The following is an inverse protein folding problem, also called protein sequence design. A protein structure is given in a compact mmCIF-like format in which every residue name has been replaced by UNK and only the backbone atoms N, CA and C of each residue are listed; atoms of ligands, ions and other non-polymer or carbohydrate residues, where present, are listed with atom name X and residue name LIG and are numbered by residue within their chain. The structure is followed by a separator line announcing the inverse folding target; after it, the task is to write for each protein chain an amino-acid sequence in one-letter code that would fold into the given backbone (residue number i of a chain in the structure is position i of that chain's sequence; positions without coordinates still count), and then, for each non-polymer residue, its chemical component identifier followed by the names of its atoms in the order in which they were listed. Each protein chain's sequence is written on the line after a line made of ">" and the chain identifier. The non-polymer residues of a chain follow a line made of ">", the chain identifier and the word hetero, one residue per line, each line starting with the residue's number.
data_IF_418306401540
#
_entry.id   IF_418306401540
#
_cell.length_a   1.000
_cell.length_b   1.000
_cell.length_c   1.000
_cell.angle_alpha   90.00
_cell.angle_beta   90.00
_cell.angle_gamma   90.00
#
_symmetry.space_group_name_H-M   'P 1'
#
loop_
_entity.id
_entity.type
_entity.pdbx_description
1 polymer ?
#
# COMPACT_ATOMS: atom_id res chain seq x y z
N UNK A 1 3.68 -18.08 8.76
CA UNK A 1 3.58 -17.05 8.22
C UNK A 1 2.42 -17.54 7.39
N UNK A 2 1.34 -16.40 7.03
CA UNK A 2 0.29 -16.49 6.25
C UNK A 2 0.93 -15.30 5.48
N UNK A 3 -0.15 -15.52 4.35
CA UNK A 3 -0.47 -14.53 2.99
C UNK A 3 -2.10 -14.14 3.36
N UNK A 4 -2.27 -12.60 3.48
CA UNK A 4 -3.55 -11.65 3.06
C UNK A 4 -3.12 -10.84 2.04
N UNK A 5 -3.94 -11.56 0.87
CA UNK A 5 -4.21 -10.51 -0.48
C UNK A 5 -5.43 -9.41 -0.19
N UNK A 6 -4.84 -8.27 -0.73
CA UNK A 6 -5.70 -6.61 -0.47
C UNK A 6 -6.90 -7.35 -1.46
N UNK A 7 -8.00 -6.25 -1.68
CA UNK A 7 -8.25 -6.24 -3.22
C UNK A 7 -7.41 -5.20 -4.16
N UNK A 8 -7.56 -5.81 -5.21
CA UNK A 8 -7.50 -5.01 -6.74
C UNK A 8 -7.91 -3.71 -6.35
N UNK A 9 -6.25 -2.70 -6.79
CA UNK A 9 -7.08 -1.15 -7.18
C UNK A 9 -6.37 -1.29 -8.53
N UNK A 10 -7.42 -0.75 -9.31
CA UNK A 10 -7.63 -0.58 -10.71
C UNK A 10 -7.50 1.07 -10.82
N UNK A 11 -6.18 1.77 -11.40
CA UNK A 11 -6.43 3.12 -11.34
C UNK A 11 -7.49 3.28 -12.56
N UNK A 12 -7.65 5.06 -13.09
CA UNK A 12 -8.26 5.42 -13.99
C UNK A 12 -7.74 5.21 -15.16
N UNK A 13 -8.93 5.68 -15.93
CA UNK A 13 -8.04 5.46 -17.28
C UNK A 13 -7.46 6.90 -18.41
N UNK A 14 -6.20 7.19 -17.54
CA UNK A 14 -5.18 7.85 -17.40
C UNK A 14 -3.83 7.68 -17.66
N UNK A 15 -3.25 8.85 -18.18
CA UNK A 15 -1.49 8.54 -18.30
C UNK A 15 -0.79 10.05 -17.81
N UNK A 16 -1.20 10.28 -17.13
CA UNK A 16 -1.00 11.49 -16.46
C UNK A 16 0.02 11.30 -16.01
N UNK A 17 1.71 11.54 -15.94
CA UNK A 17 2.39 11.31 -15.01
C UNK A 17 2.25 11.32 -13.46
N UNK A 18 2.64 10.65 -12.48
CA UNK A 18 2.84 10.90 -11.20
C UNK A 18 4.00 12.17 -11.09
N UNK A 19 4.00 13.06 -10.04
CA UNK A 19 4.62 13.48 -9.16
C UNK A 19 5.15 12.84 -8.13
N UNK A 20 6.45 13.35 -7.50
CA UNK A 20 6.50 13.03 -6.18
C UNK A 20 5.78 13.47 -4.93
N UNK A 21 5.44 12.43 -4.02
CA UNK A 21 4.45 12.71 -3.04
C UNK A 21 3.05 12.51 -3.74
N UNK A 22 2.13 12.22 -4.79
CA UNK A 22 1.08 12.09 -5.24
C UNK A 22 0.20 10.82 -4.46
N UNK A 23 -0.42 10.74 -4.97
CA UNK A 23 -1.61 9.55 -3.75
C UNK A 23 -1.33 8.88 -5.73
N UNK A 24 -1.45 7.52 -5.33
CA UNK A 24 -1.85 6.53 -6.31
C UNK A 24 -3.00 5.90 -5.60
N UNK A 25 -4.34 5.96 -6.49
CA UNK A 25 -5.99 5.65 -5.97
C UNK A 25 -6.77 5.15 -7.40
N UNK A 26 -7.79 4.35 -7.34
CA UNK A 26 -8.62 4.31 -8.12
C UNK A 26 -9.71 4.81 -8.25
N UNK A 27 -9.47 5.90 -8.05
CA UNK A 27 -10.63 7.32 -8.40
C UNK A 27 -9.95 8.51 -8.63
N UNK A 28 -10.42 9.70 -9.47
CA UNK A 28 -10.04 10.80 -9.61
C UNK A 28 -10.92 11.50 -8.17
N UNK A 29 -11.61 11.24 -7.94
CA UNK A 29 -12.64 12.11 -6.85
C UNK A 29 -12.24 11.20 -5.39
N UNK A 30 -12.14 12.54 -4.52
CA UNK A 30 -11.40 11.87 -3.15
C UNK A 30 -12.17 11.32 -2.74
N UNK A 31 -13.36 11.23 -2.28
CA UNK A 31 -14.65 11.08 -2.00
C UNK A 31 -14.90 9.39 -2.11
N UNK A 32 -14.79 9.08 -3.10
CA UNK A 32 -14.57 7.77 -4.13
C UNK A 32 -13.48 6.82 -4.55
N UNK A 33 -12.26 7.08 -3.44
CA UNK A 33 -11.13 6.59 -3.27
C UNK A 33 -11.29 5.70 -2.57
N UNK A 34 -11.08 4.35 -2.81
CA UNK A 34 -10.99 2.96 -1.75
C UNK A 34 -9.78 2.39 -1.48
N UNK A 35 -9.14 2.44 -0.10
CA UNK A 35 -7.96 2.11 -0.15
C UNK A 35 -8.06 0.64 -0.40
N UNK A 36 -6.54 0.28 -0.17
CA UNK A 36 -6.18 -1.64 -0.07
C UNK A 36 -7.07 -1.94 1.21
N UNK A 37 -7.67 -2.83 1.13
CA UNK A 37 -8.22 -3.62 2.23
C UNK A 37 -7.87 -5.28 1.91
N UNK A 38 -7.40 -5.38 3.69
CA UNK A 38 -6.60 -6.87 3.26
C UNK A 38 -7.41 -7.04 4.63
N UNK A 39 -8.52 -8.16 3.91
CA UNK A 39 -9.14 -9.00 4.87
C UNK A 39 -8.66 -10.62 4.64
N UNK A 40 -8.96 -11.35 5.98
CA UNK A 40 -8.86 -12.46 5.94
C UNK A 40 -10.23 -13.08 6.66
N UNK A 41 -10.98 -13.68 5.64
CA UNK A 41 -12.69 -14.53 6.65
C UNK A 41 -11.98 -15.44 7.77
N UNK A 42 -11.39 -16.06 7.98
CA UNK A 42 -10.70 -16.97 9.26
C UNK A 42 -9.75 -16.67 10.41
N UNK A 43 -9.55 -15.36 10.17
CA UNK A 43 -8.40 -14.76 11.43
C UNK A 43 -8.78 -13.50 12.24
N UNK A 44 -8.85 -14.25 13.81
CA UNK A 44 -9.54 -13.57 14.36
C UNK A 44 -8.39 -12.97 15.31
N UNK A 45 -7.00 -12.98 15.24
CA UNK A 45 -5.98 -13.13 15.66
C UNK A 45 -5.26 -11.85 15.72
N UNK A 46 -5.09 -11.07 16.05
CA UNK A 46 -3.39 -9.78 15.91
C UNK A 46 -3.02 -10.60 14.80
N UNK A 47 -2.54 -9.72 13.68
CA UNK A 47 -1.59 -10.19 13.01
C UNK A 47 -0.20 -9.29 13.03
N UNK A 48 1.11 -9.70 13.43
CA UNK A 48 2.20 -8.83 12.96
C UNK A 48 2.24 -8.55 10.94
N UNK A 49 2.91 -7.44 10.30
CA UNK A 49 2.98 -7.45 9.19
C UNK A 49 4.57 -7.56 8.94
N UNK A 50 5.47 -8.35 7.95
CA UNK A 50 6.79 -8.17 7.35
C UNK A 50 7.03 -7.28 6.69
N UNK A 51 6.12 -7.61 5.70
CA UNK A 51 6.52 -7.34 4.50
C UNK A 51 5.30 -7.13 2.81
N UNK A 52 5.29 -6.76 2.28
CA UNK A 52 4.51 -6.72 0.97
C UNK A 52 5.00 -7.09 -0.30
N UNK A 53 4.25 -7.90 -1.17
CA UNK A 53 4.26 -7.65 -2.61
C UNK A 53 3.20 -7.33 -3.23
N UNK A 54 3.90 -5.92 -3.81
CA UNK A 54 2.88 -5.65 -4.80
C UNK A 54 3.18 -6.27 -6.33
N UNK A 55 1.94 -6.60 -7.02
CA UNK A 55 2.58 -6.78 -8.79
C UNK A 55 1.56 -5.70 -9.60
N UNK A 56 2.04 -4.91 -10.44
CA UNK A 56 1.26 -4.05 -11.57
C UNK A 56 1.33 -5.26 -12.69
N UNK A 57 0.27 -4.81 -13.79
CA UNK A 57 -0.18 -4.99 -14.65
C UNK A 57 0.76 -4.20 -16.01
N UNK A 58 1.23 -3.26 -15.99
CA UNK A 58 2.54 -2.29 -16.25
C UNK A 58 4.26 -3.03 -15.94
N UNK A 59 4.82 -3.15 -17.07
CA UNK A 59 6.15 -3.96 -17.14
C UNK A 59 7.25 -2.65 -16.99
N UNK A 60 6.91 -1.58 -17.05
CA UNK A 60 8.42 -0.11 -16.97
C UNK A 60 8.48 -0.22 -15.71
N UNK A 61 9.57 -0.26 -15.19
CA UNK A 61 10.28 -0.50 -13.68
C UNK A 61 10.59 0.87 -13.35
N UNK A 62 10.58 1.87 -14.23
CA UNK A 62 11.74 3.11 -14.04
C UNK A 62 11.00 3.77 -13.72
N UNK A 63 10.89 4.39 -12.80
CA UNK A 63 10.68 4.84 -10.92
C UNK A 63 9.70 4.33 -10.33
N UNK A 64 9.05 3.29 -10.55
CA UNK A 64 8.09 2.79 -9.64
C UNK A 64 8.80 2.24 -8.03
N UNK A 65 8.61 3.57 -7.61
CA UNK A 65 8.69 3.74 -6.17
C UNK A 65 7.81 4.51 -5.32
N UNK A 66 7.81 3.64 -4.24
CA UNK A 66 6.52 3.72 -3.38
C UNK A 66 6.66 3.89 -2.24
N UNK A 67 5.44 4.45 -1.51
CA UNK A 67 5.62 3.92 0.37
C UNK A 67 3.92 3.76 0.27
N UNK A 68 4.14 2.73 0.96
CA UNK A 68 2.73 1.79 1.31
C UNK A 68 2.40 2.47 3.10
N UNK A 69 1.18 3.12 3.08
CA UNK A 69 0.92 3.64 4.54
C UNK A 69 -0.73 2.68 4.85
N UNK A 70 0.13 2.31 5.92
CA UNK A 70 -1.04 1.45 7.01
C UNK A 70 -1.75 2.14 7.75
N UNK A 71 -3.17 1.37 8.00
CA UNK A 71 -4.31 1.82 8.70
C UNK A 71 -5.07 0.82 9.25
N UNK A 72 -5.50 0.85 10.53
CA UNK A 72 -6.43 0.30 11.28
C UNK A 72 -7.94 0.21 10.96
N UNK A 73 -8.30 1.66 11.00
CA UNK A 73 -9.42 1.55 10.10
C UNK A 73 -9.22 2.75 8.51
N UNK A 74 -10.21 2.43 7.88
CA UNK A 74 -10.39 2.89 6.92
C UNK A 74 -10.05 4.18 6.42
N UNK A 75 -8.92 5.15 5.83
CA UNK A 75 -8.52 6.23 6.16
C UNK A 75 -10.03 7.13 4.71
N UNK A 76 -9.10 8.31 4.94
CA UNK A 76 -10.57 9.28 4.23
C UNK A 76 -9.07 10.29 3.51
N UNK A 77 -8.99 10.93 2.48
CA UNK A 77 -8.14 11.20 1.89
C UNK A 77 -8.62 12.72 1.16
N UNK A 78 -8.47 13.83 0.77
CA UNK A 78 -8.15 15.03 0.36
C UNK A 78 -8.61 14.92 -1.26
N UNK A 79 -7.51 14.02 -1.60
CA UNK A 79 -7.66 14.41 -3.20
C UNK A 79 -7.71 12.71 -3.75
N UNK A 80 -7.91 12.95 -4.59
CA UNK A 80 -8.03 11.49 -5.30
C UNK A 80 -6.83 10.80 -6.15
N UNK A 81 -6.58 9.87 -7.35
CA UNK A 81 -5.40 9.95 -7.79
C UNK A 81 -4.95 10.82 -8.61
N UNK A 82 -3.08 10.58 -8.53
CA UNK A 82 -2.81 11.53 -9.21
C UNK A 82 -2.79 13.29 -8.40
N UNK A 83 -3.24 13.27 -7.36
CA UNK A 83 -3.12 14.64 -6.86
C UNK A 83 -2.50 14.15 -5.59
N UNK A 84 -2.13 15.59 -4.66
CA UNK A 84 -1.13 15.32 -3.63
C UNK A 84 -1.30 14.09 -2.07
N UNK A 85 -1.06 13.46 -1.90
CA UNK A 85 -1.40 12.48 -1.30
C UNK A 85 -1.54 13.02 0.79
N UNK A 86 -2.40 13.38 0.83
CA UNK A 86 -3.07 13.87 2.08
C UNK A 86 -4.39 13.57 2.56
N UNK A 87 -3.48 12.77 3.65
CA UNK A 87 -4.65 11.58 4.39
C UNK A 87 -5.39 13.13 5.89
N UNK A 88 -6.80 12.47 6.02
CA UNK A 88 -7.48 13.99 6.77
C UNK A 88 -8.39 12.55 7.54
N UNK A 89 -8.85 12.86 8.69
CA UNK A 89 -10.13 12.97 9.79
C UNK A 89 -9.35 12.30 10.63
N UNK A 90 -9.92 11.67 11.67
CA UNK A 90 -9.45 11.10 13.01
C UNK A 90 -8.34 9.63 12.63
N UNK A 91 -9.24 9.31 11.27
CA UNK A 91 -8.72 7.83 10.72
C UNK A 91 -7.52 8.10 10.20
N UNK A 92 -7.18 9.34 9.87
CA UNK A 92 -5.84 9.40 9.15
C UNK A 92 -4.32 9.59 9.98
N UNK A 93 -4.39 10.50 10.91
CA UNK A 93 -3.12 10.40 11.78
C UNK A 93 -3.29 9.26 12.97
N UNK A 94 -4.77 9.18 13.38
CA UNK A 94 -4.80 8.27 15.07
C UNK A 94 -4.75 6.94 14.33
N UNK A 95 -4.50 6.27 13.53
CA UNK A 95 -4.94 4.99 12.93
C UNK A 95 -3.84 4.67 12.19
N UNK A 96 -2.88 5.99 11.74
CA UNK A 96 -1.65 5.15 11.02
C UNK A 96 -0.66 4.17 12.06
N UNK A 97 -0.36 3.53 11.15
CA UNK A 97 -0.16 2.27 11.64
C UNK A 97 1.78 1.57 11.66
N UNK A 98 1.85 2.49 10.62
CA UNK A 98 3.14 2.02 9.57
C UNK A 98 3.23 2.40 8.39
N UNK A 99 4.52 2.60 7.91
CA UNK A 99 4.97 3.07 6.34
C UNK A 99 5.71 2.08 5.89
N UNK A 100 5.75 1.55 5.18
CA UNK A 100 6.61 0.50 4.33
C UNK A 100 7.17 1.31 2.92
N UNK A 101 8.45 1.29 2.53
CA UNK A 101 8.64 1.55 1.42
C UNK A 101 8.84 0.51 -0.06
N UNK A 102 8.77 0.92 -0.78
CA UNK A 102 9.03 -0.46 -1.77
C UNK A 102 10.62 -0.36 -2.28
N UNK A 103 10.86 -1.49 -2.51
CA UNK A 103 12.21 -1.89 -3.10
C UNK A 103 11.98 -1.13 -4.75
N UNK A 104 13.45 -1.33 -5.22
CA UNK A 104 13.17 -1.16 -6.79
C UNK A 104 12.38 -2.13 -8.27
N UNK A 105 11.78 -1.66 -8.30
CA UNK A 105 10.51 -2.35 -9.48
C UNK A 105 11.45 -3.68 -10.11
N UNK A 106 11.10 -5.27 -10.36
CA UNK A 106 11.57 -5.91 -11.17
C UNK A 106 10.59 -6.57 -12.24
N UNK A 107 11.43 -5.79 -13.68
CA UNK A 107 10.18 -6.48 -14.99
C UNK A 107 9.88 -8.28 -14.88
N UNK A 108 8.80 -8.41 -15.15
CA UNK A 108 8.23 -10.00 -15.10
C UNK A 108 7.88 -10.10 -16.47
N UNK A 109 7.99 -9.04 -17.64
CA UNK A 109 7.41 -9.66 -19.02
C UNK A 109 6.40 -9.23 -19.20
N UNK A 110 5.16 -9.31 -18.17
CA UNK A 110 4.02 -9.31 -18.26
C UNK A 110 3.53 -8.01 -17.12
N UNK A 111 4.03 -7.45 -16.07
CA UNK A 111 4.19 -6.77 -15.38
C UNK A 111 5.06 -6.36 -14.77
N UNK A 112 5.09 -5.70 -13.54
CA UNK A 112 6.37 -5.58 -12.83
C UNK A 112 6.18 -5.86 -11.43
N UNK A 113 6.85 -6.40 -10.40
CA UNK A 113 7.18 -6.73 -8.95
C UNK A 113 7.95 -5.27 -8.18
N UNK A 114 7.72 -5.11 -6.93
CA UNK A 114 8.07 -4.10 -5.74
C UNK A 114 7.73 -5.07 -4.67
N UNK A 115 9.08 -4.80 -3.63
CA UNK A 115 8.79 -5.82 -2.69
C UNK A 115 8.50 -4.56 -1.37
N UNK A 116 8.25 -4.29 -0.13
CA UNK A 116 7.88 -3.14 0.53
C UNK A 116 8.48 -4.26 1.68
N UNK A 117 9.27 -2.75 2.33
CA UNK A 117 9.81 -3.18 3.87
C UNK A 117 9.37 -2.11 4.47
N UNK A 118 9.57 -2.62 5.76
CA UNK A 118 8.66 -1.44 6.80
C UNK A 118 10.33 -0.75 6.75
N UNK A 119 9.90 0.81 7.31
CA UNK A 119 10.38 2.38 7.32
C UNK A 119 10.84 2.35 8.91
N UNK A 120 11.60 3.02 9.46
CA UNK A 120 11.67 3.74 10.61
C UNK A 120 11.56 5.22 10.75
N UNK A 121 11.28 5.74 11.84
CA UNK A 121 11.27 7.11 11.48
C UNK A 121 12.06 8.17 10.36
N UNK A 122 13.35 7.75 10.42
CA UNK A 122 14.54 8.21 9.52
C UNK A 122 14.44 7.90 8.12
N UNK A 123 12.66 6.72 8.13
CA UNK A 123 12.95 6.40 6.38
C UNK A 123 14.01 5.40 6.21
N UNK A 124 14.62 4.47 6.96
CA UNK A 124 15.28 3.79 6.41
C UNK A 124 14.85 2.31 6.29
N UNK A 125 15.05 1.42 5.68
CA UNK A 125 14.61 0.34 5.46
C UNK A 125 14.85 -0.66 6.70
N UNK A 126 13.95 -1.02 7.52
CA UNK A 126 14.38 -2.47 8.52
C UNK A 126 14.26 -3.78 7.83
N UNK A 127 14.41 -4.55 7.86
CA UNK A 127 14.54 -5.88 7.87
C UNK A 127 13.77 -6.33 8.90
N UNK A 128 12.46 -7.07 8.76
CA UNK A 128 11.46 -8.11 10.13
C UNK A 128 10.24 -7.49 10.22
N UNK A 129 9.99 -7.63 10.99
CA UNK A 129 8.54 -7.02 11.96
C UNK A 129 8.13 -5.50 12.01
N UNK A 130 7.11 -5.08 11.80
CA UNK A 130 6.85 -3.67 12.21
C UNK A 130 6.38 -4.17 13.75
N UNK A 131 6.49 -2.87 15.09
CA UNK A 131 6.12 -3.43 16.33
C UNK A 131 4.79 -3.38 16.41
N UNK A 132 3.74 -2.66 15.63
CA UNK A 132 2.45 -2.72 15.43
C UNK A 132 1.85 -3.74 14.80
N UNK A 133 0.55 -4.28 15.88
CA UNK A 133 -0.14 -5.42 15.91
C UNK A 133 -1.63 -5.07 15.00
N UNK A 134 -2.12 -5.49 13.92
CA UNK A 134 -3.19 -5.18 13.42
C UNK A 134 -4.33 -6.28 13.67
N UNK A 135 -5.75 -5.83 14.13
CA UNK A 135 -6.59 -6.39 13.64
C UNK A 135 -7.46 -6.63 12.22
N UNK A 136 -7.16 -7.51 11.55
CA UNK A 136 -8.32 -7.48 10.37
C UNK A 136 -9.42 -7.21 10.35
N UNK A 137 -9.75 -6.47 9.86
CA UNK A 137 -9.22 -6.12 8.06
C UNK A 137 -7.89 -4.76 8.68
N UNK A 138 -7.02 -4.53 7.87
CA UNK A 138 -7.01 -3.35 8.11
C UNK A 138 -6.44 -2.52 6.57
N UNK A 139 -6.08 -1.51 6.44
CA UNK A 139 -6.17 -0.64 5.16
C UNK A 139 -5.14 0.41 4.97
N UNK A 140 -4.59 0.07 3.52
CA UNK A 140 -3.34 0.77 2.90
C UNK A 140 -3.92 1.70 1.87
N UNK A 141 -3.00 3.05 1.73
CA UNK A 141 -2.52 3.92 0.56
C UNK A 141 -1.39 3.30 0.53
N UNK A 142 -1.20 4.31 -1.13
CA UNK A 142 0.08 4.00 -1.49
C UNK A 142 0.50 5.57 -2.63
N UNK A 143 1.70 6.55 -1.42
CA UNK A 143 2.15 7.33 -2.25
C UNK A 143 3.33 7.51 -3.15
N UNK A 144 3.11 7.70 -4.10
CA UNK A 144 4.48 7.37 -4.86
C UNK A 144 5.37 8.91 -4.46
N UNK A 145 6.77 7.98 -4.97
CA UNK A 145 7.88 8.38 -4.19
C UNK A 145 8.95 8.43 -5.49
N UNK A 146 8.82 8.25 -6.46
CA UNK A 146 9.42 9.29 -7.73
C UNK A 146 8.34 9.28 -8.91
N UNK A 147 9.04 10.49 -9.93
CA UNK A 147 7.93 10.69 -10.50
C UNK A 147 8.06 9.41 -11.90
N UNK A 148 6.58 9.03 -12.10
CA UNK A 148 6.89 7.66 -13.44
C UNK A 148 5.32 7.76 -14.04
N UNK A 149 5.80 7.14 -15.37
CA UNK A 149 4.54 7.62 -16.20
C UNK A 149 3.56 6.40 -15.76
N UNK A 150 2.78 6.17 -15.36
CA UNK A 150 1.45 4.45 -15.34
C UNK A 150 1.35 4.54 -17.05
N UNK A 151 0.62 3.17 -17.31
CA UNK A 151 -0.16 3.12 -17.87
C UNK A 151 -1.70 3.41 -17.45
N UNK A 152 -2.37 3.36 -18.73
CA UNK A 152 -4.16 3.73 -18.31
C UNK A 152 -4.82 1.89 -17.80
N UNK A 153 -5.73 2.10 -17.25
CA UNK A 153 -6.08 1.22 -16.14
C UNK A 153 -5.39 -0.25 -15.41
N UNK A 154 -3.79 0.70 -15.24
CA UNK A 154 -2.74 -0.16 -14.61
C UNK A 154 -3.66 -0.64 -13.46
N UNK A 155 -3.00 -1.74 -12.98
CA UNK A 155 -3.99 -2.42 -11.81
C UNK A 155 -2.51 -2.91 -10.90
N UNK A 156 -2.68 -2.92 -9.78
CA UNK A 156 -2.23 -3.04 -8.55
C UNK A 156 -2.59 -4.03 -7.55
N UNK A 157 -1.92 -5.62 -7.58
CA UNK A 157 -2.16 -6.32 -6.55
C UNK A 157 -1.15 -6.56 -5.60
N UNK A 158 -1.97 -5.98 -4.15
CA UNK A 158 -1.10 -6.37 -2.78
C UNK A 158 -1.28 -7.59 -2.18
N UNK A 159 0.03 -8.29 -1.67
CA UNK A 159 -0.07 -9.49 -0.50
C UNK A 159 0.99 -9.00 0.37
N UNK A 160 0.32 -8.98 1.79
CA UNK A 160 0.74 -8.67 2.58
C UNK A 160 1.30 -10.14 3.45
N UNK A 161 2.44 -10.36 3.85
CA UNK A 161 2.89 -11.44 4.31
C UNK A 161 3.03 -11.20 6.11
N UNK A 162 2.35 -12.18 6.82
CA UNK A 162 1.60 -11.39 8.13
C UNK A 162 2.08 -13.12 8.80
N UNK A 163 2.56 -12.68 10.20
CA UNK A 163 2.56 -13.73 11.57
C UNK A 163 1.51 -13.57 12.10
N UNK A 164 0.67 -14.75 12.57
CA UNK A 164 -0.48 -14.77 13.82
C UNK A 164 0.04 -14.27 15.08
N UNK A 165 -0.15 -14.02 16.16
CA UNK A 165 -0.11 -13.25 17.00
C UNK A 165 -0.41 -14.25 18.33
N UNK A 166 0.05 -15.40 18.54
CA UNK A 166 -0.68 -16.20 20.04
C UNK A 166 -0.48 -15.63 20.74
N UNK A 167 -1.34 -15.31 22.20
CA UNK A 167 -1.37 -14.83 23.23
C UNK A 167 -0.91 -16.29 23.69
N UNK A 168 -0.09 -16.20 24.23
CA UNK A 168 0.02 -17.76 25.15
C UNK A 168 -0.59 -17.96 26.08
N UNK A 169 -0.86 -18.94 25.87
CA UNK A 169 -2.00 -20.47 26.73
C UNK A 169 -0.97 -20.20 28.37
#
# INVERSE_FOLDING_TARGET
>A
MLLVRAARITRPNDVTAYAVGDLLANSVTAGSVTPFTFAHDNVVQPVQVMRFIMRSSNDTVTNKNFQLYLFSRSPTVTNGDNGAFAVTGPNGTDNLGGVFGSSAAVNTGAGSINYFYPMDAAGTFQNGWIPQVFTLPFYGLLKVNAAYTPTALETFDLTAEVDMISYGR
#
